data_IF_127905870389
#
_entry.id   IF_127905870389
#
_cell.length_a   1.000
_cell.length_b   1.000
_cell.length_c   1.000
_cell.angle_alpha   90.00
_cell.angle_beta   90.00
_cell.angle_gamma   90.00
#
_symmetry.space_group_name_H-M   'P 1'
#
loop_
_entity.id
_entity.type
_entity.pdbx_description
1 polymer ?
#
# COMPACT_ATOMS: atom_id res chain seq x y z
N UNK A 1 2.81 -14.88 1.05
CA UNK A 1 4.05 -15.37 0.38
C UNK A 1 5.18 -14.24 0.88
N UNK A 2 4.71 -12.93 0.44
CA UNK A 2 5.61 -11.64 0.44
C UNK A 2 6.30 -11.83 2.01
N UNK A 3 5.20 -12.34 3.72
CA UNK A 3 6.15 -12.14 4.39
C UNK A 3 6.81 -13.04 4.96
N UNK A 4 7.17 -14.31 4.43
CA UNK A 4 8.36 -15.27 4.90
C UNK A 4 9.96 -14.71 3.87
N UNK A 5 9.79 -13.35 3.43
CA UNK A 5 10.90 -13.18 2.69
C UNK A 5 12.12 -11.81 3.50
N UNK A 6 11.46 -11.80 4.76
CA UNK A 6 11.92 -10.83 5.72
C UNK A 6 11.68 -10.44 6.70
N UNK A 7 11.82 -9.92 7.63
CA UNK A 7 10.86 -9.86 9.86
C UNK A 7 9.96 -8.94 9.35
N UNK A 8 9.95 -8.00 8.55
CA UNK A 8 8.65 -6.92 8.74
C UNK A 8 8.66 -6.95 6.99
N UNK A 9 6.46 -7.12 7.00
CA UNK A 9 5.94 -6.93 5.99
C UNK A 9 5.69 -5.36 6.17
N UNK A 10 6.16 -4.61 5.31
CA UNK A 10 5.14 -3.11 4.47
C UNK A 10 3.80 -3.37 3.95
N UNK A 11 3.25 -2.78 3.92
CA UNK A 11 2.45 -2.37 2.60
C UNK A 11 1.56 -1.44 2.40
N UNK A 12 2.22 -0.65 1.23
CA UNK A 12 1.91 0.56 0.56
C UNK A 12 0.94 0.20 -0.24
N UNK A 13 -0.56 1.48 -0.02
CA UNK A 13 -1.71 1.41 -0.71
C UNK A 13 -1.61 2.61 -1.58
N UNK A 14 -2.46 2.85 -2.67
CA UNK A 14 -2.36 4.14 -3.34
C UNK A 14 -4.02 4.78 -2.35
N UNK A 15 -3.58 5.86 -2.79
CA UNK A 15 -4.84 6.75 -2.21
C UNK A 15 -6.37 6.65 -2.92
N UNK A 16 -7.36 7.13 -2.70
CA UNK A 16 -8.62 7.37 -3.33
C UNK A 16 -8.10 8.15 -4.64
N UNK A 17 -7.58 9.44 -4.65
CA UNK A 17 -7.27 10.35 -5.45
C UNK A 17 -6.14 9.37 -6.60
N UNK A 18 -5.27 9.28 -6.39
CA UNK A 18 -4.35 8.23 -7.21
C UNK A 18 -5.30 7.20 -8.05
N UNK A 19 -5.89 6.47 -7.45
CA UNK A 19 -6.50 4.94 -7.63
C UNK A 19 -7.45 6.19 -9.03
N UNK A 20 -8.22 6.83 -8.59
CA UNK A 20 -8.99 7.16 -9.57
C UNK A 20 -8.33 7.92 -11.07
N UNK A 21 -7.22 8.55 -10.29
CA UNK A 21 -6.15 8.93 -11.80
C UNK A 21 -6.01 7.53 -12.71
N UNK A 22 -5.75 6.67 -12.07
CA UNK A 22 -4.77 5.28 -12.17
C UNK A 22 -6.07 4.74 -13.26
N UNK A 23 -7.48 4.18 -12.61
CA UNK A 23 -8.42 3.85 -13.08
C UNK A 23 -9.98 4.00 -13.06
N UNK A 24 -10.19 5.54 -13.25
CA UNK A 24 -11.14 6.26 -13.44
C UNK A 24 -11.97 6.44 -12.36
N UNK A 25 -12.99 7.25 -13.01
CA UNK A 25 -14.16 7.69 -11.58
C UNK A 25 -14.70 6.69 -11.05
N UNK A 26 -14.96 5.31 -11.23
CA UNK A 26 -15.58 4.42 -10.71
C UNK A 26 -14.86 3.61 -9.70
N UNK A 27 -13.58 4.32 -9.41
CA UNK A 27 -12.93 3.38 -8.40
C UNK A 27 -12.12 4.55 -7.80
N UNK A 28 -11.79 3.58 -6.31
CA UNK A 28 -11.91 2.58 -5.88
C UNK A 28 -13.60 2.52 -4.93
N UNK A 29 -13.75 1.38 -4.75
CA UNK A 29 -14.96 0.67 -4.14
C UNK A 29 -15.07 0.80 -2.76
N UNK A 30 -14.03 0.58 -2.04
CA UNK A 30 -13.45 0.76 -0.74
C UNK A 30 -12.71 1.97 -0.45
N UNK A 31 -13.06 2.75 0.18
CA UNK A 31 -11.78 3.98 0.65
C UNK A 31 -10.81 3.36 1.20
N UNK A 32 -9.90 4.48 1.40
CA UNK A 32 -8.42 4.33 1.64
C UNK A 32 -8.42 3.75 2.70
N UNK A 33 -9.21 4.24 4.02
CA UNK A 33 -8.57 4.15 5.35
C UNK A 33 -9.36 2.66 5.62
N UNK A 34 -10.78 2.26 4.79
CA UNK A 34 -10.98 0.54 4.78
C UNK A 34 -10.06 -0.21 4.56
N UNK A 35 -9.54 0.22 3.26
CA UNK A 35 -8.51 -0.67 2.74
C UNK A 35 -7.26 -0.98 3.72
N UNK A 36 -6.99 0.09 4.25
CA UNK A 36 -5.53 -0.05 5.29
C UNK A 36 -6.08 -0.42 6.38
N UNK A 37 -7.35 -0.81 7.32
CA UNK A 37 -7.81 -1.29 7.98
C UNK A 37 -7.68 -2.55 7.74
N UNK A 38 -8.50 -3.47 6.85
CA UNK A 38 -8.32 -4.43 6.76
C UNK A 38 -7.31 -5.01 6.14
N UNK A 39 -6.31 -4.15 5.84
CA UNK A 39 -4.81 -4.98 5.77
C UNK A 39 -3.92 -5.08 6.67
N UNK A 40 -4.56 -4.18 7.96
CA UNK A 40 -4.12 -3.92 9.18
C UNK A 40 -3.78 -4.85 10.16
N UNK A 41 -5.43 -5.33 9.66
CA UNK A 41 -6.18 -6.73 10.76
C UNK A 41 -5.33 -7.73 10.33
N UNK A 42 -4.43 -8.00 9.07
CA UNK A 42 -3.82 -9.62 8.92
C UNK A 42 -2.33 -9.68 9.78
N UNK A 43 -2.52 -11.05 10.38
CA UNK A 43 -1.13 -11.27 11.41
C UNK A 43 -0.22 -10.61 10.46
N UNK A 44 -0.23 -11.38 9.03
CA UNK A 44 1.55 -11.36 8.65
C UNK A 44 1.89 -9.47 8.32
N UNK A 45 0.95 -8.82 8.10
CA UNK A 45 1.22 -7.23 8.26
C UNK A 45 1.92 -6.40 8.91
N UNK A 46 2.85 -5.47 9.53
CA UNK A 46 3.43 -5.20 10.46
C UNK A 46 2.95 -3.80 10.44
N UNK A 47 3.07 -2.98 9.05
CA UNK A 47 2.44 -1.45 8.77
C UNK A 47 1.94 -1.36 7.62
N UNK A 48 0.61 -0.64 7.57
CA UNK A 48 0.19 -0.40 6.55
C UNK A 48 0.20 1.52 6.06
N UNK A 49 0.44 1.95 5.18
CA UNK A 49 1.09 3.23 4.61
C UNK A 49 0.03 3.58 3.43
N UNK A 50 -0.58 4.63 3.30
CA UNK A 50 -1.61 4.98 2.17
C UNK A 50 -0.49 6.33 1.10
N UNK A 51 -0.58 6.02 0.08
CA UNK A 51 0.81 7.02 -0.50
C UNK A 51 -0.25 7.56 -1.63
N UNK A 52 0.20 8.89 -1.88
CA UNK A 52 -0.91 9.74 -3.34
C UNK A 52 -0.11 9.98 -4.17
N UNK A 53 0.78 9.17 -4.65
CA UNK A 53 1.32 9.54 -6.57
C UNK A 53 0.93 8.37 -7.21
N UNK A 54 0.90 8.47 -8.04
CA UNK A 54 0.83 7.68 -9.22
C UNK A 54 1.52 6.62 -9.31
N UNK A 55 3.10 6.46 -8.78
CA UNK A 55 3.84 5.64 -8.74
C UNK A 55 4.32 5.65 -7.75
N UNK A 56 4.67 4.62 -6.63
CA UNK A 56 5.01 4.42 -5.02
C UNK A 56 6.75 4.32 -4.81
N UNK A 57 7.44 4.98 -6.57
CA UNK A 57 9.00 5.36 -6.60
C UNK A 57 9.68 6.60 -5.70
N UNK A 58 9.29 7.38 -5.06
CA UNK A 58 9.34 8.32 -4.16
C UNK A 58 9.15 7.48 -2.64
N UNK A 59 8.17 6.26 -2.51
CA UNK A 59 8.22 5.95 -1.11
C UNK A 59 8.83 5.31 -0.83
N UNK A 60 9.41 4.51 -2.29
CA UNK A 60 10.59 3.12 -2.05
C UNK A 60 11.49 3.63 -1.96
N UNK A 61 11.92 4.48 -2.66
CA UNK A 61 12.98 5.48 -2.25
C UNK A 61 13.24 5.79 -0.63
N UNK A 62 12.29 6.53 -0.03
CA UNK A 62 12.66 6.91 1.31
C UNK A 62 12.31 5.78 2.58
N UNK A 63 11.41 4.06 2.28
CA UNK A 63 11.45 3.18 2.97
C UNK A 63 12.63 2.63 2.82
N UNK A 64 13.53 2.41 1.25
CA UNK A 64 14.43 2.13 1.12
C UNK A 64 14.40 0.31 1.72
N UNK A 65 13.44 -0.19 1.14
CA UNK A 65 13.30 -1.85 2.09
C UNK A 65 14.34 -2.86 1.16
N UNK A 66 15.05 -3.75 2.20
CA UNK A 66 16.14 -5.06 1.57
C UNK A 66 15.20 -5.73 0.24
N UNK A 67 14.39 -5.86 0.14
CA UNK A 67 13.04 -6.87 -0.14
C UNK A 67 11.87 -5.97 -0.85
N UNK A 68 11.70 -5.99 -2.14
CA UNK A 68 10.91 -5.01 -3.46
C UNK A 68 9.67 -6.38 -4.13
N UNK A 69 8.43 -6.46 -3.58
CA UNK A 69 7.56 -7.71 -4.08
C UNK A 69 6.67 -7.11 -4.65
#
# INVERSE_FOLDING_TARGET
AARALGDALVVAINSDRSVRELKGDGRPVINENERAEILAALRQVNYVTIFDNVSPRSLIAEVLPDVLV
#
